data_IF_625080083022
#
_entry.id   IF_625080083022
#
_cell.length_a   1.000
_cell.length_b   1.000
_cell.length_c   1.000
_cell.angle_alpha   90.00
_cell.angle_beta   90.00
_cell.angle_gamma   90.00
#
_symmetry.space_group_name_H-M   'P 1'
#
loop_
_entity.id
_entity.type
_entity.pdbx_description
1 polymer ?
#
# COMPACT_ATOMS: atom_id res chain seq x y z
N UNK A 1 -60.85 18.90 10.92
CA UNK A 1 -59.21 18.41 10.90
C UNK A 1 -58.39 18.83 9.45
N UNK A 2 -57.89 19.41 9.26
CA UNK A 2 -57.29 19.95 7.42
C UNK A 2 -55.89 20.83 8.00
N UNK A 3 -55.66 20.81 9.11
CA UNK A 3 -54.30 21.93 9.03
C UNK A 3 -52.96 21.15 9.15
N UNK A 4 -52.72 19.82 9.22
CA UNK A 4 -51.33 19.28 9.96
C UNK A 4 -50.81 18.46 8.65
N UNK A 5 -51.06 18.34 7.39
CA UNK A 5 -50.75 18.54 6.12
C UNK A 5 -49.28 19.75 6.20
N UNK A 6 -49.64 20.55 5.55
CA UNK A 6 -48.54 21.60 5.05
C UNK A 6 -47.46 21.17 5.62
N UNK A 7 -46.59 21.24 7.20
CA UNK A 7 -44.99 20.58 7.57
C UNK A 7 -44.61 19.81 7.47
N UNK A 8 -45.40 18.87 6.93
CA UNK A 8 -45.46 17.65 6.74
C UNK A 8 -44.76 17.41 5.26
N UNK A 9 -44.98 17.92 4.71
CA UNK A 9 -44.67 18.28 2.87
C UNK A 9 -43.41 19.13 3.52
N UNK A 10 -43.75 20.26 3.89
CA UNK A 10 -42.41 21.21 3.90
C UNK A 10 -41.00 20.20 4.44
N UNK A 11 -41.52 19.47 5.27
CA UNK A 11 -40.34 18.55 6.09
C UNK A 11 -39.45 17.39 5.48
N UNK A 12 -40.84 17.20 4.13
CA UNK A 12 -40.05 16.03 3.16
C UNK A 12 -39.62 16.89 2.02
N UNK A 13 -39.54 17.68 1.94
CA UNK A 13 -38.85 18.47 0.74
C UNK A 13 -37.36 18.97 1.34
N UNK A 14 -37.24 19.31 2.09
CA UNK A 14 -36.03 19.56 2.79
C UNK A 14 -35.06 18.61 2.56
N UNK A 15 -35.66 16.88 2.77
CA UNK A 15 -35.03 15.81 3.13
C UNK A 15 -34.18 14.89 1.97
N UNK A 16 -34.94 15.63 0.60
CA UNK A 16 -33.95 15.21 -0.67
C UNK A 16 -32.97 15.66 -1.07
N UNK A 17 -32.66 16.86 -0.67
CA UNK A 17 -32.10 17.83 -1.27
C UNK A 17 -30.25 17.76 -0.85
N UNK A 18 -30.03 16.45 0.32
CA UNK A 18 -28.77 16.21 0.79
C UNK A 18 -28.02 15.22 -0.40
N UNK A 19 -27.29 15.85 -1.50
CA UNK A 19 -26.39 15.06 -1.77
C UNK A 19 -25.25 14.36 -1.07
N UNK A 20 -25.47 13.20 -1.01
CA UNK A 20 -24.40 12.22 -0.63
C UNK A 20 -23.47 12.48 -1.34
N UNK A 21 -22.60 14.01 -0.96
CA UNK A 21 -21.10 13.90 -1.40
C UNK A 21 -20.21 13.14 -0.76
N UNK A 22 -20.49 12.15 -0.91
CA UNK A 22 -18.95 10.97 0.01
C UNK A 22 -18.00 10.83 -1.70
N UNK A 23 -17.70 11.68 -1.54
CA UNK A 23 -16.04 11.91 -2.56
C UNK A 23 -15.20 11.06 -1.97
N UNK A 24 -14.43 10.61 -2.48
CA UNK A 24 -13.27 9.91 -2.23
C UNK A 24 -12.68 10.55 -0.64
N UNK A 25 -11.83 10.05 0.06
CA UNK A 25 -11.55 10.59 1.20
C UNK A 25 -9.65 10.68 0.80
N UNK A 26 -9.65 11.54 0.31
CA UNK A 26 -8.36 12.37 0.17
C UNK A 26 -7.51 12.66 0.91
N UNK A 27 -7.80 12.58 2.51
CA UNK A 27 -6.88 12.71 3.50
C UNK A 27 -6.36 10.85 4.02
N UNK A 28 -7.55 9.78 3.39
CA UNK A 28 -6.64 8.99 3.59
C UNK A 28 -6.13 8.44 2.48
N UNK A 29 -6.42 8.44 1.61
CA UNK A 29 -5.62 8.22 -0.03
C UNK A 29 -4.19 9.07 0.96
N UNK A 30 -4.49 10.05 0.82
CA UNK A 30 -2.92 10.67 0.89
C UNK A 30 -1.99 10.58 2.11
N UNK A 31 -2.88 10.19 3.33
CA UNK A 31 -2.01 9.65 4.12
C UNK A 31 -1.30 7.76 3.65
N UNK A 32 -2.24 7.36 3.05
CA UNK A 32 -1.62 5.93 2.51
C UNK A 32 -0.47 5.78 1.37
N UNK A 33 -0.61 7.11 0.97
CA UNK A 33 0.53 7.63 0.12
C UNK A 33 1.71 7.72 0.73
N UNK A 34 1.85 8.81 1.74
CA UNK A 34 2.74 9.11 2.69
C UNK A 34 3.49 8.30 3.16
N UNK A 35 2.26 7.23 3.82
CA UNK A 35 3.08 5.89 4.39
C UNK A 35 3.69 4.83 3.70
N UNK A 36 3.14 4.87 2.41
CA UNK A 36 4.05 4.38 1.40
C UNK A 36 5.14 4.56 0.76
N UNK A 37 5.66 6.37 0.94
CA UNK A 37 6.74 6.42 0.01
C UNK A 37 7.82 6.19 1.73
N UNK A 38 7.41 6.60 3.21
CA UNK A 38 7.91 6.24 4.17
C UNK A 38 8.14 4.99 4.20
N UNK A 39 7.99 3.89 3.60
CA UNK A 39 7.78 2.74 3.81
C UNK A 39 9.25 2.26 2.57
N UNK A 40 9.14 2.94 1.44
CA UNK A 40 9.78 2.79 0.31
C UNK A 40 11.19 3.62 0.68
N UNK A 41 11.16 4.82 1.48
CA UNK A 41 12.15 5.34 1.99
C UNK A 41 13.25 4.41 3.37
N UNK A 42 12.24 3.74 3.91
CA UNK A 42 12.79 3.12 4.57
C UNK A 42 13.84 1.60 4.13
N UNK A 43 12.71 1.11 2.59
CA UNK A 43 13.69 -0.15 2.83
C UNK A 43 15.03 0.65 1.73
N UNK A 44 14.77 2.11 0.78
CA UNK A 44 16.32 2.10 0.62
C UNK A 44 17.18 2.51 1.50
N UNK A 45 16.26 2.74 3.01
CA UNK A 45 17.82 2.55 4.09
C UNK A 45 18.00 1.37 4.66
N UNK A 46 17.57 0.12 4.22
CA UNK A 46 17.64 -1.20 4.85
C UNK A 46 18.62 -1.51 3.13
N UNK A 47 19.27 -0.98 2.59
CA UNK A 47 20.16 -1.41 1.76
C UNK A 47 21.59 -1.57 2.42
N UNK A 48 21.74 -0.84 3.53
CA UNK A 48 23.19 -0.66 3.97
C UNK A 48 22.94 -1.18 5.72
N UNK A 49 23.40 -2.71 5.51
CA UNK A 49 23.20 -3.49 7.11
C UNK A 49 24.94 -3.41 7.16
N UNK A 50 25.04 -3.19 8.69
CA UNK A 50 26.27 -3.67 9.45
C UNK A 50 26.30 -5.33 9.40
N UNK A 51 27.43 -5.62 9.00
CA UNK A 51 27.78 -7.14 9.00
C UNK A 51 28.66 -7.25 10.66
N UNK A 52 27.47 -8.17 11.08
CA UNK A 52 28.17 -9.02 12.85
C UNK A 52 29.08 -9.30 13.27
N UNK A 53 30.04 -9.82 11.76
CA UNK A 53 31.25 -10.51 12.20
C UNK A 53 32.26 -8.84 11.85
N UNK A 54 32.24 -8.24 11.39
CA UNK A 54 33.26 -7.02 11.29
C UNK A 54 33.36 -6.07 11.34
N UNK A 55 31.52 -5.58 11.78
CA UNK A 55 31.13 -4.44 12.13
C UNK A 55 30.98 -3.86 10.88
N UNK A 56 31.55 -3.69 10.06
CA UNK A 56 31.65 -2.73 8.57
C UNK A 56 29.88 -2.45 7.95
N UNK A 57 29.84 -1.46 7.45
CA UNK A 57 28.82 -1.59 6.79
C UNK A 57 28.88 -2.23 5.59
N UNK A 58 27.74 -3.38 4.85
CA UNK A 58 27.34 -4.03 3.79
C UNK A 58 26.97 -3.22 3.58
N UNK A 59 27.06 -2.94 2.17
CA UNK A 59 26.14 -2.19 0.90
C UNK A 59 25.83 -3.66 0.63
N UNK A 60 24.27 -4.23 0.95
CA UNK A 60 23.47 -4.61 -0.18
C UNK A 60 22.40 -4.42 -0.75
N UNK A 61 22.70 -3.69 -2.02
CA UNK A 61 21.79 -3.03 -3.11
C UNK A 61 21.07 -4.87 -3.55
N UNK A 62 19.77 -5.16 -2.91
CA UNK A 62 19.10 -6.09 -3.44
C UNK A 62 18.11 -4.88 -4.09
N UNK A 63 17.70 -5.48 -5.50
CA UNK A 63 16.46 -4.87 -6.29
C UNK A 63 15.24 -4.58 -5.50
N UNK A 64 14.65 -3.90 -5.27
CA UNK A 64 12.97 -3.57 -4.98
C UNK A 64 12.41 -4.77 -5.14
N UNK A 65 11.64 -5.58 -4.54
CA UNK A 65 10.90 -6.71 -4.77
C UNK A 65 9.73 -5.83 -4.80
N UNK A 66 9.14 -5.76 -6.74
CA UNK A 66 8.13 -5.26 -6.75
C UNK A 66 7.55 -7.09 -7.41
N UNK A 67 5.81 -6.66 -6.95
CA UNK A 67 5.35 -7.86 -7.12
C UNK A 67 4.33 -7.59 -8.04
N UNK A 68 4.26 -7.75 -10.06
CA UNK A 68 3.22 -7.25 -10.07
C UNK A 68 1.47 -7.54 -9.88
N UNK A 69 0.24 -7.12 -10.30
CA UNK A 69 -0.69 -7.81 -10.11
C UNK A 69 -0.88 -8.90 -10.61
N UNK A 70 -1.07 -10.26 -10.32
CA UNK A 70 -1.19 -11.67 -10.42
C UNK A 70 -2.58 -11.92 -10.78
N UNK A 71 -3.66 -11.12 -10.05
CA UNK A 71 -4.71 -11.48 -10.22
C UNK A 71 -5.84 -10.47 -10.70
N UNK A 72 -6.58 -10.91 -11.14
CA UNK A 72 -8.31 -10.58 -11.69
C UNK A 72 -8.03 -9.93 -13.08
N UNK A 73 -8.71 -9.18 -13.68
CA UNK A 73 -8.81 -9.19 -15.46
C UNK A 73 -7.69 -8.34 -16.08
N UNK A 74 -7.18 -7.75 -15.27
CA UNK A 74 -5.93 -6.91 -15.42
C UNK A 74 -4.52 -7.50 -15.24
N UNK A 75 -4.32 -9.03 -14.60
CA UNK A 75 -2.66 -8.84 -13.96
C UNK A 75 -2.13 -9.35 -15.52
N UNK A 76 -0.91 -8.24 -14.89
CA UNK A 76 0.48 -7.91 -15.57
C UNK A 76 1.36 -9.70 -15.62
N UNK A 77 1.15 -10.11 -14.76
CA UNK A 77 1.65 -11.56 -14.10
C UNK A 77 1.31 -12.85 -13.77
N UNK A 78 2.15 -13.99 -13.53
CA UNK A 78 1.06 -15.17 -13.34
C UNK A 78 1.42 -15.45 -11.40
N UNK A 79 0.45 -15.72 -10.78
CA UNK A 79 1.24 -16.00 -9.49
C UNK A 79 2.35 -17.03 -9.22
N UNK A 80 2.48 -17.91 -9.92
CA UNK A 80 4.05 -18.83 -9.98
C UNK A 80 4.92 -17.68 -10.23
N UNK A 81 5.02 -16.92 -11.07
CA UNK A 81 6.47 -16.21 -11.24
C UNK A 81 6.27 -15.25 -10.16
N UNK A 82 5.38 -14.57 -9.86
CA UNK A 82 5.40 -13.66 -8.18
C UNK A 82 5.85 -14.62 -7.26
N UNK A 83 5.62 -15.51 -6.85
CA UNK A 83 6.22 -16.74 -6.16
C UNK A 83 8.12 -16.96 -6.37
N UNK A 84 8.05 -16.82 -7.80
CA UNK A 84 9.90 -17.07 -7.92
C UNK A 84 10.33 -15.62 -7.99
N UNK A 85 9.70 -14.33 -8.50
CA UNK A 85 10.45 -12.85 -7.55
C UNK A 85 10.26 -13.00 -6.23
N UNK A 86 9.36 -13.58 -5.17
CA UNK A 86 9.42 -13.61 -3.98
C UNK A 86 10.82 -14.45 -3.37
N UNK A 87 11.32 -15.48 -3.76
CA UNK A 87 11.87 -16.65 -3.52
C UNK A 87 13.38 -16.46 -4.07
N UNK A 88 13.61 -15.12 -5.01
CA UNK A 88 15.00 -14.75 -5.40
C UNK A 88 15.19 -13.79 -4.36
N UNK A 89 14.11 -12.42 -4.04
CA UNK A 89 14.65 -11.80 -3.42
C UNK A 89 14.76 -12.59 -2.17
N UNK A 90 14.14 -13.16 -1.14
CA UNK A 90 14.61 -13.84 0.06
C UNK A 90 15.73 -14.47 -0.06
N UNK A 91 16.22 -15.15 -1.29
CA UNK A 91 17.70 -15.61 -1.42
C UNK A 91 18.99 -14.90 -1.49
N UNK A 92 18.50 -13.66 -2.09
CA UNK A 92 19.78 -12.75 -1.87
C UNK A 92 19.73 -11.84 -0.66
N UNK A 93 18.95 -11.62 -0.05
CA UNK A 93 18.72 -11.08 1.31
C UNK A 93 19.35 -11.80 2.26
N UNK A 94 18.86 -13.27 2.04
CA UNK A 94 20.07 -14.35 3.08
C UNK A 94 21.49 -14.79 2.55
N UNK A 95 21.72 -14.19 1.15
CA UNK A 95 22.79 -14.37 0.75
C UNK A 95 23.99 -13.19 1.45
N UNK A 96 23.29 -12.03 1.80
CA UNK A 96 23.39 -10.54 2.56
C UNK A 96 23.85 -10.88 3.64
N UNK A 97 22.67 -11.52 3.95
CA UNK A 97 22.92 -11.63 5.43
C UNK A 97 24.57 -12.94 6.24
N UNK A 98 24.36 -13.54 5.19
CA UNK A 98 25.36 -14.62 5.70
C UNK A 98 27.08 -14.83 4.39
N UNK A 99 27.55 -14.05 4.34
CA UNK A 99 28.34 -13.70 3.25
C UNK A 99 29.65 -14.40 2.75
N UNK A 100 29.37 -15.66 3.79
CA UNK A 100 30.76 -16.65 3.83
C UNK A 100 30.39 -17.78 4.43
N UNK A 101 29.05 -18.44 3.83
CA UNK A 101 28.65 -20.03 4.32
C UNK A 101 29.52 -20.92 3.19
#
# INVERSE_FOLDING_TARGET
MKKSLLPLIAALALGASLPALAGPDFQAIEKARAAKQAAAASQTASTTRVDGTTGQRVNCPTDPLVLPLDHGPRAQTTPGENRMRKARYEAQVKACTNPGS
#
